data_IF_010717187654
#
_entry.id   IF_010717187654
#
_cell.length_a   1.000
_cell.length_b   1.000
_cell.length_c   1.000
_cell.angle_alpha   90.00
_cell.angle_beta   90.00
_cell.angle_gamma   90.00
#
_symmetry.space_group_name_H-M   'P 1'
#
loop_
_entity.id
_entity.type
_entity.pdbx_description
1 polymer ?
#
# COMPACT_ATOMS: atom_id res chain seq x y z
N UNK A 1 -33.48 -35.45 0.28
CA UNK A 1 -34.11 -34.63 -0.01
C UNK A 1 -33.48 -33.31 0.93
N UNK A 2 -32.76 -33.31 1.79
CA UNK A 2 -31.69 -32.20 2.78
C UNK A 2 -30.19 -31.93 2.45
N UNK A 3 -29.78 -33.18 1.21
CA UNK A 3 -28.19 -32.62 0.91
C UNK A 3 -28.11 -31.15 0.24
N UNK A 4 -29.44 -31.60 -0.74
CA UNK A 4 -28.35 -30.27 -1.83
C UNK A 4 -29.23 -28.30 -1.32
N UNK A 5 -30.07 -28.84 0.12
CA UNK A 5 -29.92 -27.40 1.03
C UNK A 5 -29.44 -26.71 1.42
N UNK A 6 -28.72 -27.96 2.26
CA UNK A 6 -27.34 -27.83 3.11
C UNK A 6 -25.98 -27.68 2.07
N UNK A 7 -25.66 -28.25 0.60
CA UNK A 7 -24.60 -27.51 0.12
C UNK A 7 -24.91 -26.20 -0.18
N UNK A 8 -26.10 -25.54 -0.78
CA UNK A 8 -26.60 -24.27 -1.25
C UNK A 8 -26.38 -23.10 -0.19
N UNK A 9 -27.11 -23.00 1.19
CA UNK A 9 -26.38 -22.71 2.52
C UNK A 9 -25.18 -22.65 2.65
N UNK A 10 -24.14 -23.48 2.48
CA UNK A 10 -22.63 -23.58 2.19
C UNK A 10 -21.95 -22.92 1.61
N UNK A 11 -22.73 -22.75 0.36
CA UNK A 11 -22.06 -21.78 -0.49
C UNK A 11 -22.67 -20.36 -0.37
N UNK A 12 -23.98 -19.96 -0.01
CA UNK A 12 -24.01 -18.58 0.18
C UNK A 12 -23.35 -18.18 1.35
N UNK A 13 -22.93 -18.82 2.87
CA UNK A 13 -22.21 -18.45 4.16
C UNK A 13 -20.83 -18.19 3.71
N UNK A 14 -20.09 -18.79 2.58
CA UNK A 14 -18.92 -18.97 1.66
C UNK A 14 -18.63 -17.63 0.96
N UNK A 15 -20.01 -17.17 0.21
CA UNK A 15 -19.42 -16.32 -0.57
C UNK A 15 -19.79 -14.56 0.17
N UNK A 16 -20.82 -15.02 1.26
CA UNK A 16 -20.64 -13.59 2.57
C UNK A 16 -19.18 -13.71 3.61
N UNK A 17 -18.72 -14.34 3.49
CA UNK A 17 -17.18 -14.53 4.21
C UNK A 17 -16.17 -13.87 2.86
N UNK A 18 -16.64 -14.28 2.00
CA UNK A 18 -15.48 -13.67 0.94
C UNK A 18 -15.48 -12.30 0.61
N UNK A 19 -16.98 -12.08 0.50
CA UNK A 19 -17.23 -10.28 0.53
C UNK A 19 -16.81 -9.87 1.81
N UNK A 20 -17.39 -10.10 3.02
CA UNK A 20 -16.38 -9.69 4.16
C UNK A 20 -15.16 -9.48 4.04
N UNK A 21 -14.55 -10.49 3.49
CA UNK A 21 -12.77 -10.32 3.54
C UNK A 21 -12.20 -9.70 2.69
N UNK A 22 -13.12 -9.47 1.37
CA UNK A 22 -13.16 -8.26 0.70
C UNK A 22 -13.16 -7.15 0.90
N UNK A 23 -13.93 -6.93 1.13
CA UNK A 23 -14.55 -5.42 2.19
C UNK A 23 -13.26 -5.05 3.01
N UNK A 24 -12.80 -5.60 4.21
CA UNK A 24 -11.87 -5.61 4.60
C UNK A 24 -10.62 -5.54 3.63
N UNK A 25 -9.61 -5.92 3.13
CA UNK A 25 -8.87 -5.52 2.02
C UNK A 25 -9.02 -4.34 1.58
N UNK A 26 -10.17 -4.16 0.92
CA UNK A 26 -10.37 -2.56 0.26
C UNK A 26 -10.61 -1.72 0.89
N UNK A 27 -10.86 -1.67 2.53
CA UNK A 27 -10.99 -0.51 3.02
C UNK A 27 -9.53 -0.42 3.62
N UNK A 28 -9.00 -1.54 3.93
CA UNK A 28 -7.10 -0.96 4.22
C UNK A 28 -6.20 -0.39 3.46
N UNK A 29 -7.18 -0.82 2.03
CA UNK A 29 -6.04 -0.62 0.68
C UNK A 29 -6.56 0.99 0.12
N UNK A 30 -7.51 1.31 0.83
CA UNK A 30 -8.38 2.72 0.85
C UNK A 30 -7.19 3.58 1.37
N UNK A 31 -7.20 3.45 2.92
CA UNK A 31 -6.24 3.72 3.97
C UNK A 31 -4.61 4.41 3.48
N UNK A 32 -4.16 2.37 2.50
CA UNK A 32 -2.96 2.94 2.23
C UNK A 32 -2.64 3.65 1.25
N UNK A 33 -3.80 3.87 0.09
CA UNK A 33 -3.67 4.94 -1.08
C UNK A 33 -3.73 6.76 -0.67
N UNK A 34 -4.31 6.40 0.61
CA UNK A 34 -4.61 8.28 1.24
C UNK A 34 -3.06 8.29 1.69
N UNK A 35 -2.89 7.09 2.24
CA UNK A 35 -1.69 7.77 2.84
C UNK A 35 -0.19 7.62 2.33
N UNK A 36 -0.56 7.56 0.60
CA UNK A 36 0.72 7.36 -0.13
C UNK A 36 0.87 9.19 -0.31
N UNK A 37 -0.23 9.54 -0.30
CA UNK A 37 -0.24 11.36 -0.46
C UNK A 37 -0.16 11.77 0.86
N UNK A 38 -0.69 11.37 1.62
CA UNK A 38 -0.20 12.29 3.17
C UNK A 38 0.52 10.75 4.10
N UNK A 39 1.43 11.19 4.27
CA UNK A 39 1.95 9.90 5.31
C UNK A 39 1.89 10.09 6.82
N UNK A 40 1.33 11.05 7.23
CA UNK A 40 0.97 11.45 8.56
C UNK A 40 -0.67 10.74 8.42
N UNK A 41 -1.23 10.14 7.96
CA UNK A 41 -2.29 9.45 7.94
C UNK A 41 -2.12 7.92 8.14
N UNK A 42 -1.08 7.50 8.02
CA UNK A 42 -0.94 5.88 8.38
C UNK A 42 -1.00 5.88 10.10
N UNK A 43 -2.57 5.69 10.27
CA UNK A 43 -2.96 4.65 11.21
C UNK A 43 -2.14 3.58 11.63
N UNK A 44 -2.64 3.05 12.53
CA UNK A 44 -2.41 1.49 12.64
C UNK A 44 -3.20 0.48 12.50
N UNK A 45 -2.16 -0.06 10.73
CA UNK A 45 -2.73 -0.93 10.21
C UNK A 45 -2.84 -2.37 11.09
N UNK A 46 -4.57 -2.47 10.70
CA UNK A 46 -4.49 -3.70 11.33
C UNK A 46 -4.11 -5.07 10.78
N UNK A 47 -3.27 -6.00 11.88
CA UNK A 47 -2.58 -6.93 11.55
C UNK A 47 -4.06 -8.04 10.37
N UNK A 48 -3.46 -8.21 9.38
CA UNK A 48 -4.40 -9.46 8.79
C UNK A 48 -4.16 -10.80 8.77
N UNK A 49 -5.52 -11.18 9.14
CA UNK A 49 -5.17 -12.34 9.90
C UNK A 49 -5.95 -13.31 8.33
N UNK A 50 -5.15 -14.44 7.91
CA UNK A 50 -5.50 -14.89 6.59
C UNK A 50 -6.79 -15.81 7.13
N UNK A 51 -7.63 -15.95 6.68
CA UNK A 51 -9.05 -16.91 6.96
C UNK A 51 -8.37 -18.17 6.44
N UNK A 52 -8.37 -19.31 7.10
CA UNK A 52 -8.22 -20.75 6.90
C UNK A 52 -9.20 -21.75 6.20
N UNK A 53 -10.10 -20.79 6.16
CA UNK A 53 -11.61 -21.82 5.96
C UNK A 53 -11.94 -21.23 4.54
N UNK A 54 -11.84 -20.21 3.88
CA UNK A 54 -12.89 -19.32 2.76
C UNK A 54 -13.01 -20.28 1.72
N UNK A 55 -12.04 -21.36 1.29
CA UNK A 55 -11.82 -22.35 -0.06
C UNK A 55 -11.49 -21.38 -0.98
N UNK A 56 -12.22 -21.71 -2.87
CA UNK A 56 -11.53 -20.86 -3.70
C UNK A 56 -12.83 -19.71 -3.77
N UNK A 57 -12.34 -18.75 -4.03
CA UNK A 57 -13.23 -17.57 -4.36
C UNK A 57 -14.01 -17.70 -5.26
N UNK A 58 -15.27 -17.40 -5.18
CA UNK A 58 -16.38 -17.54 -6.02
C UNK A 58 -16.04 -16.72 -7.34
N UNK A 59 -16.82 -17.33 -8.47
CA UNK A 59 -16.49 -17.04 -9.64
C UNK A 59 -17.22 -15.38 -9.68
N UNK A 60 -18.26 -14.93 -9.13
CA UNK A 60 -19.12 -13.90 -9.30
C UNK A 60 -17.98 -12.63 -8.20
N UNK A 61 -17.18 -13.51 -7.95
CA UNK A 61 -16.25 -12.15 -6.86
C UNK A 61 -14.26 -12.00 -7.34
N UNK A 62 -14.72 -12.67 -8.25
CA UNK A 62 -12.93 -12.52 -8.84
C UNK A 62 -13.05 -11.73 -9.60
N UNK A 63 -13.25 -10.88 -10.67
CA UNK A 63 -13.58 -9.17 -10.90
C UNK A 63 -12.90 -8.55 -9.80
N UNK A 64 -14.01 -8.13 -8.85
CA UNK A 64 -12.99 -7.54 -8.10
C UNK A 64 -12.22 -7.64 -7.16
N UNK A 65 -11.88 -9.12 -6.66
CA UNK A 65 -10.46 -9.15 -6.44
C UNK A 65 -9.53 -8.93 -7.06
N UNK A 66 -9.71 -9.12 -8.56
CA UNK A 66 -8.60 -8.94 -9.52
C UNK A 66 -8.55 -7.26 -9.63
N UNK A 67 -9.41 -6.39 -9.54
CA UNK A 67 -9.28 -5.14 -9.42
C UNK A 67 -8.63 -5.01 -8.03
N UNK A 68 -9.26 -4.93 -6.91
CA UNK A 68 -8.39 -4.93 -5.58
C UNK A 68 -7.01 -5.37 -5.79
N UNK A 69 -6.34 -6.27 -6.51
CA UNK A 69 -5.27 -7.12 -6.68
C UNK A 69 -4.58 -5.89 -7.33
N UNK A 70 -4.64 -5.23 -8.64
CA UNK A 70 -4.73 -4.49 -9.27
C UNK A 70 -3.93 -3.08 -8.57
N UNK A 71 -4.64 -2.55 -8.13
CA UNK A 71 -4.98 -1.28 -6.97
C UNK A 71 -3.62 -1.15 -5.90
N UNK A 72 -3.62 -2.64 -5.40
CA UNK A 72 -2.47 -3.20 -4.47
C UNK A 72 -0.77 -2.86 -5.01
N UNK A 73 -0.96 -3.81 -6.28
CA UNK A 73 0.05 -3.61 -7.17
C UNK A 73 0.81 -2.13 -7.71
N UNK A 74 -0.35 -1.54 -7.48
CA UNK A 74 -0.01 0.68 -8.05
C UNK A 74 0.49 0.94 -7.00
N UNK A 75 -0.52 0.93 -5.82
CA UNK A 75 0.04 1.41 -4.49
C UNK A 75 1.54 1.14 -4.21
N UNK A 76 2.06 -0.19 -3.94
CA UNK A 76 3.20 -1.24 -3.96
C UNK A 76 4.40 -0.13 -4.86
N UNK A 77 4.12 -0.09 -6.14
CA UNK A 77 5.13 0.56 -7.27
C UNK A 77 5.44 1.93 -6.58
N UNK A 78 4.19 2.69 -6.52
CA UNK A 78 4.25 4.18 -5.92
C UNK A 78 4.59 4.15 -4.75
N UNK A 79 5.02 3.41 -3.78
CA UNK A 79 5.28 3.61 -2.40
C UNK A 79 6.84 3.34 -2.74
N UNK A 80 7.36 2.24 -3.54
CA UNK A 80 8.43 1.78 -3.99
C UNK A 80 9.28 2.70 -5.29
N UNK A 81 8.52 3.56 -5.67
CA UNK A 81 9.25 4.66 -6.01
C UNK A 81 9.47 5.86 -5.11
N UNK A 82 7.95 6.36 -4.74
CA UNK A 82 8.53 7.46 -3.90
C UNK A 82 9.67 7.07 -3.03
N UNK A 83 10.18 5.52 -2.23
CA UNK A 83 11.32 5.44 -1.49
C UNK A 83 12.78 5.63 -1.94
N UNK A 84 12.51 5.13 -3.51
CA UNK A 84 13.95 5.66 -4.20
C UNK A 84 14.09 6.67 -4.33
N UNK A 85 13.32 7.67 -4.98
CA UNK A 85 13.76 9.17 -4.49
C UNK A 85 14.09 9.80 -3.48
N UNK A 86 13.32 9.28 -2.00
CA UNK A 86 13.82 9.86 -0.81
C UNK A 86 15.47 9.31 -0.66
N UNK A 87 15.68 8.01 -1.15
CA UNK A 87 17.00 7.53 -0.57
C UNK A 87 18.24 8.54 -1.73
N UNK A 88 17.78 8.74 -2.67
CA UNK A 88 18.48 9.28 -3.59
C UNK A 88 18.79 11.09 -3.27
N UNK A 89 17.84 11.21 -2.51
CA UNK A 89 17.53 12.90 -1.84
C UNK A 89 18.67 12.87 -0.31
N UNK A 90 18.31 11.96 0.15
CA UNK A 90 19.28 11.85 1.25
C UNK A 90 20.93 11.46 0.68
N UNK A 91 21.28 11.07 -0.09
CA UNK A 91 22.49 10.48 -0.64
C UNK A 91 23.31 11.41 -1.42
N UNK A 92 22.40 12.74 -2.18
CA UNK A 92 22.44 14.23 -2.37
C UNK A 92 23.13 14.54 -1.60
N UNK A 93 22.06 14.53 -0.40
CA UNK A 93 22.23 15.82 0.89
C UNK A 93 23.39 15.89 1.66
N UNK A 94 23.58 13.91 1.78
CA UNK A 94 24.75 13.65 2.27
C UNK A 94 26.53 13.79 1.63
N UNK A 95 26.49 13.58 0.62
CA UNK A 95 27.16 14.60 -0.49
C UNK A 95 27.66 15.68 -0.48
N UNK A 96 26.92 17.02 -0.87
CA UNK A 96 27.08 17.91 -0.49
C UNK A 96 27.13 18.35 1.12
N UNK A 97 26.90 17.59 2.13
CA UNK A 97 27.20 18.18 3.45
C UNK A 97 29.20 17.57 3.45
N UNK A 98 29.57 16.19 2.45
CA UNK A 98 30.92 15.77 3.02
C UNK A 98 31.90 16.68 2.23
N UNK A 99 31.55 17.04 0.58
CA UNK A 99 31.99 18.61 0.29
C UNK A 99 31.98 20.02 0.87
N UNK A 100 30.87 19.87 1.70
CA UNK A 100 31.05 21.08 2.37
C UNK A 100 31.93 21.00 3.74
N UNK A 101 32.41 19.96 4.26
CA UNK A 101 33.08 19.88 5.81
C UNK A 101 34.08 19.31 5.37
N UNK A 102 34.92 19.13 4.04
CA UNK A 102 35.62 19.33 3.30
C UNK A 102 36.11 20.87 2.88
N UNK A 103 35.89 21.26 2.81
CA UNK A 103 35.80 22.48 1.96
C UNK A 103 36.39 23.53 3.74
N UNK A 104 37.18 23.91 4.03
CA UNK A 104 37.52 25.14 4.79
C UNK A 104 36.46 26.24 4.54
N UNK A 105 36.12 27.34 6.08
CA UNK A 105 35.35 28.08 5.63
C UNK A 105 35.79 29.22 5.19
N UNK A 106 36.22 29.24 4.11
CA UNK A 106 36.29 31.28 3.53
C UNK A 106 34.90 31.33 2.74
N UNK A 107 34.46 32.15 3.53
CA UNK A 107 32.76 32.89 3.46
C UNK A 107 32.91 33.13 2.02
N UNK A 108 31.85 32.46 1.08
CA UNK A 108 32.13 33.08 -0.57
C UNK A 108 30.53 34.05 -0.99
N UNK A 109 30.42 34.79 -0.47
CA UNK A 109 29.66 36.10 -0.91
C UNK A 109 29.05 36.36 -2.16
N UNK A 110 27.51 35.47 -3.05
CA UNK A 110 27.82 35.70 -3.91
C UNK A 110 26.69 37.12 -4.18
N UNK A 111 27.56 38.06 -4.20
CA UNK A 111 26.33 39.35 -5.35
C UNK A 111 25.69 39.19 -6.55
N UNK A 112 24.25 39.08 -6.18
CA UNK A 112 23.62 39.16 -7.11
C UNK A 112 23.07 40.88 -7.47
N UNK A 113 23.70 41.05 -8.25
CA UNK A 113 23.56 42.42 -8.94
C UNK A 113 22.32 42.46 -9.79
N UNK A 114 21.50 43.23 -9.37
CA UNK A 114 19.73 43.18 -9.84
C UNK A 114 19.87 43.37 -11.40
#
# INVERSE_FOLDING_TARGET
MSTLADLDQRFADRHQAWETALDRIELDLIRAERSVDSPALLGELTTWHQPEDYGPIPSSLRPRAEDILARQQQVLRTLGERLGRTAQRQAVVDGVTAISAGAQPGAVYVDVSA
#
